data_IF_860037765066
#
_entry.id   IF_860037765066
#
_cell.length_a   1.000
_cell.length_b   1.000
_cell.length_c   1.000
_cell.angle_alpha   90.00
_cell.angle_beta   90.00
_cell.angle_gamma   90.00
#
_symmetry.space_group_name_H-M   'P 1'
#
loop_
_entity.id
_entity.type
_entity.pdbx_description
1 polymer ?
#
# COMPACT_ATOMS: atom_id res chain seq x y z
N UNK A 1 -18.18 -13.16 17.01
CA UNK A 1 -17.14 -13.24 16.02
C UNK A 1 -17.17 -11.78 15.30
N UNK A 2 -16.04 -11.11 15.44
CA UNK A 2 -16.06 -9.59 14.78
C UNK A 2 -15.58 -10.24 13.18
N UNK A 3 -16.52 -9.55 12.25
CA UNK A 3 -16.15 -9.51 10.75
C UNK A 3 -14.73 -9.09 10.50
N UNK A 4 -13.98 -10.21 9.89
CA UNK A 4 -12.49 -10.13 9.74
C UNK A 4 -12.38 -8.89 8.63
N UNK A 5 -11.42 -7.85 9.33
CA UNK A 5 -11.63 -6.08 8.61
C UNK A 5 -10.66 -6.30 7.24
N UNK A 6 -11.16 -5.80 6.21
CA UNK A 6 -10.89 -5.58 5.14
C UNK A 6 -9.97 -4.56 5.13
N UNK A 7 -8.78 -4.31 3.99
CA UNK A 7 -7.92 -2.91 3.87
C UNK A 7 -7.41 -3.33 2.40
N UNK A 8 -6.54 -2.14 1.78
CA UNK A 8 -6.42 -2.12 0.43
C UNK A 8 -5.19 -2.31 0.75
N UNK A 9 -4.02 -2.72 0.11
CA UNK A 9 -2.80 -3.01 -0.59
C UNK A 9 -2.28 -2.72 -2.24
N UNK A 10 -1.40 -2.68 -2.16
CA UNK A 10 -0.90 -2.34 -3.36
C UNK A 10 0.18 -3.84 -3.73
N UNK A 11 0.83 -4.09 -2.87
CA UNK A 11 1.89 -5.09 -2.67
C UNK A 11 2.48 -5.67 -1.96
N UNK A 12 2.89 -6.61 -1.68
CA UNK A 12 3.99 -7.41 -0.82
C UNK A 12 5.72 -7.15 -1.29
N UNK A 13 6.55 -6.99 -0.71
CA UNK A 13 7.80 -6.41 -0.97
C UNK A 13 8.53 -7.88 -0.08
N UNK A 14 8.63 -9.01 -0.10
CA UNK A 14 9.35 -10.34 0.64
C UNK A 14 11.08 -9.74 0.47
N UNK A 15 11.48 -10.54 1.71
CA UNK A 15 13.19 -10.37 1.92
C UNK A 15 13.37 -8.94 1.85
N UNK A 16 12.87 -8.12 2.25
CA UNK A 16 13.55 -6.79 2.32
C UNK A 16 14.41 -6.23 3.44
N UNK A 17 15.34 -5.92 3.16
CA UNK A 17 16.89 -5.59 4.26
C UNK A 17 16.65 -4.25 4.21
N UNK A 18 15.92 -3.26 3.46
CA UNK A 18 15.88 -1.72 3.82
C UNK A 18 15.02 -1.12 4.40
N UNK A 19 13.79 -2.13 5.14
CA UNK A 19 13.01 -1.61 5.82
C UNK A 19 12.72 -1.78 6.93
N UNK A 20 13.73 -1.64 7.60
CA UNK A 20 13.58 -2.29 9.26
C UNK A 20 14.96 -3.22 9.31
N UNK A 21 15.34 -3.56 10.52
CA UNK A 21 16.25 -4.33 11.22
C UNK A 21 15.79 -5.82 10.49
N UNK A 22 16.64 -6.69 10.23
CA UNK A 22 16.77 -7.99 9.72
C UNK A 22 15.54 -7.88 8.60
N UNK A 23 15.60 -9.45 8.00
CA UNK A 23 14.56 -9.70 6.74
C UNK A 23 13.36 -9.13 7.00
N UNK A 24 12.37 -8.50 6.04
CA UNK A 24 11.18 -8.05 6.32
C UNK A 24 10.19 -8.48 4.81
N UNK A 25 9.35 -8.57 5.51
CA UNK A 25 8.12 -8.11 4.68
C UNK A 25 7.57 -7.31 4.47
N UNK A 26 7.98 -6.32 3.91
CA UNK A 26 6.33 -5.02 3.38
C UNK A 26 5.89 -5.12 3.17
N UNK A 27 4.38 -4.50 3.60
CA UNK A 27 3.11 -4.79 3.01
C UNK A 27 3.04 -2.93 2.22
N UNK A 28 2.63 -2.85 1.27
CA UNK A 28 2.62 -1.48 1.09
C UNK A 28 1.06 -1.55 0.65
N UNK A 29 0.91 -0.35 1.63
CA UNK A 29 -0.63 0.00 1.46
C UNK A 29 -1.40 0.84 0.38
N UNK A 30 -1.99 1.19 0.18
CA UNK A 30 -3.14 2.44 -1.06
C UNK A 30 -3.65 3.27 0.00
N UNK A 31 -3.80 4.20 -0.31
CA UNK A 31 -3.84 6.12 -0.29
C UNK A 31 -2.46 6.10 0.27
N UNK A 32 -2.21 7.22 0.15
CA UNK A 32 -1.29 8.01 0.88
C UNK A 32 -1.66 9.94 0.88
N UNK A 33 -1.69 10.48 1.87
CA UNK A 33 -1.89 12.29 2.40
C UNK A 33 -0.90 13.14 1.78
N UNK A 34 0.31 12.55 1.42
CA UNK A 34 0.92 13.44 0.65
C UNK A 34 1.42 13.19 -1.18
N UNK A 35 1.89 13.28 -1.98
CA UNK A 35 2.35 14.14 -2.78
C UNK A 35 3.78 14.31 -3.19
N UNK A 36 4.69 13.61 -2.51
CA UNK A 36 5.77 13.84 -3.09
C UNK A 36 6.24 14.04 -4.51
N UNK A 37 7.14 15.29 -4.72
CA UNK A 37 7.10 14.53 -6.09
C UNK A 37 8.59 13.69 -6.62
N UNK A 38 9.19 13.18 -5.54
CA UNK A 38 10.13 12.03 -5.44
C UNK A 38 9.46 11.25 -5.13
N UNK A 39 8.44 10.68 -5.15
CA UNK A 39 7.53 9.50 -5.10
C UNK A 39 7.94 8.28 -5.62
N UNK A 40 8.28 7.38 -4.63
CA UNK A 40 9.13 5.76 -5.97
C UNK A 40 7.31 5.23 -6.23
N UNK A 41 6.81 5.45 -5.08
CA UNK A 41 5.42 4.58 -5.15
C UNK A 41 4.04 5.08 -5.91
N UNK A 42 4.31 6.36 -7.12
CA UNK A 42 2.84 7.03 -7.07
C UNK A 42 1.60 6.39 -7.02
N UNK A 43 1.71 4.64 -7.07
CA UNK A 43 0.46 4.13 -7.48
C UNK A 43 -0.18 3.71 -6.28
N UNK A 44 0.49 4.00 -5.08
CA UNK A 44 0.25 4.08 -3.73
C UNK A 44 -0.40 5.12 -3.29
N UNK A 45 -0.90 6.28 -4.34
CA UNK A 45 -1.12 7.61 -3.69
C UNK A 45 -2.63 7.42 -3.64
N UNK A 46 -3.57 6.86 -4.47
CA UNK A 46 -4.94 6.85 -4.18
C UNK A 46 -5.13 5.72 -3.18
N UNK A 47 -6.12 5.99 -2.80
CA UNK A 47 -7.14 5.12 -1.94
C UNK A 47 -7.04 4.06 -2.38
N UNK A 48 -8.04 4.78 -3.69
CA UNK A 48 -8.92 4.01 -4.66
C UNK A 48 -8.37 2.97 -5.39
N UNK A 49 -8.97 1.24 -5.70
CA UNK A 49 -8.02 0.41 -6.70
C UNK A 49 -7.93 1.32 -8.55
N UNK A 50 -6.84 0.97 -8.84
CA UNK A 50 -6.84 1.24 -10.16
C UNK A 50 -6.33 0.67 -11.27
N UNK A 51 -6.39 0.54 -12.67
CA UNK A 51 -6.01 -0.32 -12.99
C UNK A 51 -5.01 0.30 -14.02
N UNK A 52 -3.49 -0.61 -14.38
CA UNK A 52 -2.32 0.00 -15.33
C UNK A 52 -2.70 -0.72 -16.67
N UNK A 53 -1.97 -0.51 -17.52
CA UNK A 53 -1.41 -1.27 -18.78
C UNK A 53 -0.04 -1.19 -19.21
N UNK A 54 0.58 -2.03 -19.06
CA UNK A 54 2.10 -2.09 -19.65
C UNK A 54 2.41 -2.82 -21.10
N UNK A 55 3.11 -1.84 -21.71
CA UNK A 55 2.78 -2.22 -23.06
C UNK A 55 3.82 -3.65 -23.32
N UNK A 56 5.28 -3.82 -22.49
CA UNK A 56 5.87 -5.05 -22.56
C UNK A 56 5.43 -6.01 -22.60
N UNK A 57 4.29 -6.11 -21.91
CA UNK A 57 3.41 -7.62 -21.24
C UNK A 57 1.80 -7.89 -22.55
N UNK A 58 1.61 -6.86 -23.47
CA UNK A 58 0.40 -6.87 -24.17
C UNK A 58 0.76 -7.76 -25.80
N UNK A 59 0.01 -8.38 -25.75
CA UNK A 59 -0.08 -9.44 -26.87
C UNK A 59 -1.28 -9.22 -27.85
N UNK A 60 -2.28 -8.34 -27.82
CA UNK A 60 -2.87 -7.40 -28.35
C UNK A 60 -4.17 -8.23 -28.80
N UNK A 61 -5.02 -9.09 -27.72
CA UNK A 61 -5.54 -10.11 -27.89
C UNK A 61 -6.87 -9.42 -27.49
N UNK A 62 -6.83 -7.83 -27.18
CA UNK A 62 -7.96 -7.18 -26.55
C UNK A 62 -9.66 -7.78 -25.86
N UNK A 63 -9.36 -9.28 -25.84
CA UNK A 63 -9.95 -9.46 -24.14
C UNK A 63 -9.97 -8.56 -22.93
N UNK A 64 -9.45 -7.70 -22.98
CA UNK A 64 -9.46 -6.74 -21.52
C UNK A 64 -11.05 -5.78 -21.94
N UNK A 65 -11.14 -5.59 -23.25
CA UNK A 65 -12.32 -4.42 -23.92
C UNK A 65 -13.29 -5.34 -24.06
N UNK A 66 -13.95 -6.43 -24.00
CA UNK A 66 -14.68 -7.35 -23.47
C UNK A 66 -14.89 -7.49 -22.28
N UNK A 67 -13.90 -7.46 -21.58
CA UNK A 67 -14.05 -7.80 -20.33
C UNK A 67 -14.64 -6.46 -19.37
N UNK A 68 -14.48 -5.81 -19.87
CA UNK A 68 -14.78 -4.10 -19.02
C UNK A 68 -16.38 -3.71 -19.00
N UNK A 69 -16.84 -3.85 -17.39
CA UNK A 69 -18.08 -3.92 -17.74
C UNK A 69 -18.74 -2.15 -18.18
N UNK A 70 -17.73 -1.51 -17.56
CA UNK A 70 -17.86 0.18 -17.81
C UNK A 70 -17.82 0.72 -19.27
N UNK A 71 -17.14 -0.36 -20.27
CA UNK A 71 -16.35 0.13 -21.69
C UNK A 71 -15.41 0.91 -21.48
N UNK A 72 -14.53 0.96 -20.40
CA UNK A 72 -13.28 3.16 -19.99
C UNK A 72 -12.48 1.86 -20.92
N UNK A 73 -12.11 1.09 -21.44
CA UNK A 73 -10.93 0.92 -22.05
C UNK A 73 -11.20 1.10 -23.92
N UNK A 74 -10.14 1.42 -24.89
CA UNK A 74 -9.77 1.92 -25.73
C UNK A 74 -8.64 1.32 -26.53
N UNK A 75 -8.31 0.49 -27.59
CA UNK A 75 -7.34 0.40 -28.27
C UNK A 75 -6.93 1.34 -29.34
N UNK A 76 -5.72 1.29 -29.62
CA UNK A 76 -5.55 2.55 -30.48
C UNK A 76 -3.57 1.67 -30.62
N UNK A 77 -3.40 2.01 -31.49
CA UNK A 77 -1.85 1.97 -32.04
C UNK A 77 -1.09 2.07 -31.25
N UNK A 78 -1.04 2.99 -30.52
CA UNK A 78 -0.13 2.97 -29.41
C UNK A 78 -0.26 1.93 -27.77
N UNK A 79 -1.59 1.33 -27.72
CA UNK A 79 -1.88 0.65 -26.92
C UNK A 79 -3.32 0.46 -26.17
N UNK A 80 -3.47 0.24 -24.71
CA UNK A 80 -4.90 0.60 -24.63
C UNK A 80 -5.27 1.75 -23.69
N UNK A 81 -5.81 2.45 -23.90
CA UNK A 81 -6.12 3.71 -23.35
C UNK A 81 -6.91 3.52 -22.26
N UNK A 82 -7.13 4.01 -21.06
CA UNK A 82 -7.93 3.78 -19.95
C UNK A 82 -8.65 5.08 -19.82
N UNK A 83 -9.75 5.51 -19.89
CA UNK A 83 -10.65 6.29 -19.55
C UNK A 83 -11.10 6.33 -17.72
N UNK A 84 -10.25 6.93 -17.12
CA UNK A 84 -10.00 7.14 -15.55
C UNK A 84 -11.42 7.39 -15.08
N UNK A 85 -12.51 8.39 -15.68
CA UNK A 85 -13.70 8.61 -15.24
C UNK A 85 -14.24 7.62 -15.41
N UNK A 86 -14.31 7.17 -16.48
CA UNK A 86 -15.20 5.69 -16.14
C UNK A 86 -14.65 4.59 -15.53
N UNK A 87 -13.38 4.51 -15.48
CA UNK A 87 -13.08 2.81 -14.53
C UNK A 87 -13.35 2.87 -13.01
N UNK A 88 -14.02 1.77 -12.96
CA UNK A 88 -14.27 2.00 -11.56
C UNK A 88 -13.48 1.19 -10.56
N UNK A 89 -12.14 0.57 -11.07
CA UNK A 89 -11.48 0.06 -10.62
C UNK A 89 -11.92 -1.62 -10.15
N UNK A 90 -12.88 -2.22 -10.77
CA UNK A 90 -12.89 -3.62 -10.50
C UNK A 90 -11.95 -4.86 -10.99
N UNK A 91 -10.95 -4.28 -11.63
CA UNK A 91 -10.40 -5.50 -12.25
C UNK A 91 -9.82 -6.50 -13.27
N UNK A 92 -11.82 -6.73 -13.38
CA UNK A 92 -11.70 -7.64 -14.22
C UNK A 92 -11.22 -7.89 -15.69
N UNK A 93 -11.05 -7.02 -16.29
CA UNK A 93 -10.02 -6.74 -17.72
C UNK A 93 -8.76 -7.51 -17.41
N UNK A 94 -8.38 -6.87 -15.69
CA UNK A 94 -6.67 -7.38 -15.67
C UNK A 94 -6.93 -9.00 -15.20
N UNK A 95 -7.89 -9.40 -14.57
CA UNK A 95 -8.05 -10.76 -14.43
C UNK A 95 -8.40 -11.45 -16.08
N UNK A 96 -8.50 -11.29 -16.53
CA UNK A 96 -9.06 -11.51 -17.88
C UNK A 96 -7.96 -11.18 -19.37
N UNK A 97 -7.00 -10.58 -18.88
CA UNK A 97 -5.91 -10.11 -19.55
C UNK A 97 -4.73 -11.62 -19.84
N UNK A 98 -4.56 -12.07 -20.64
CA UNK A 98 -3.95 -13.79 -20.63
C UNK A 98 -2.08 -13.22 -20.58
N UNK A 99 -1.98 -12.11 -20.98
CA UNK A 99 -0.53 -11.62 -20.80
C UNK A 99 -0.03 -11.47 -19.44
N UNK A 100 -1.05 -10.71 -18.83
CA UNK A 100 -0.58 -9.62 -17.30
C UNK A 100 -0.39 -8.48 -17.90
N UNK A 101 -1.02 -8.32 -18.50
CA UNK A 101 -0.44 -6.50 -19.45
C UNK A 101 -1.87 -5.34 -18.49
N UNK A 102 -2.24 -5.79 -18.34
CA UNK A 102 -4.03 -5.48 -17.65
C UNK A 102 -3.63 -5.41 -16.08
N UNK A 103 -3.20 -4.86 -15.28
CA UNK A 103 -2.96 -5.08 -13.78
C UNK A 103 -3.66 -4.23 -13.14
N UNK A 104 -4.54 -5.16 -11.96
CA UNK A 104 -4.69 -4.02 -10.71
C UNK A 104 -3.85 -3.77 -9.72
N UNK A 105 -4.00 -2.59 -9.41
CA UNK A 105 -3.35 -1.80 -8.89
C UNK A 105 -4.11 -1.54 -7.40
N UNK A 106 -3.76 -2.22 -6.34
CA UNK A 106 -4.68 -1.98 -5.05
C UNK A 106 -5.87 -3.14 -4.70
N UNK A 107 -5.04 -4.40 -4.49
CA UNK A 107 -5.88 -5.11 -3.87
C UNK A 107 -6.91 -4.93 -2.54
N UNK A 108 -7.98 -5.74 -2.35
CA UNK A 108 -8.70 -5.46 -1.17
C UNK A 108 -8.13 -7.19 -0.48
N UNK A 109 -8.24 -7.12 0.88
CA UNK A 109 -7.58 -8.05 1.44
C UNK A 109 -8.04 -8.24 3.08
N UNK A 110 -8.58 -9.03 3.56
CA UNK A 110 -8.57 -9.50 4.84
C UNK A 110 -7.60 -9.48 5.85
N UNK A 111 -7.66 -8.90 6.65
CA UNK A 111 -6.57 -9.24 8.09
C UNK A 111 -6.10 -10.80 8.35
N UNK A 112 -7.18 -11.94 8.26
CA UNK A 112 -6.79 -13.24 8.36
C UNK A 112 -6.26 -13.65 7.22
N UNK A 113 -6.41 -13.33 6.03
CA UNK A 113 -5.79 -13.83 4.52
C UNK A 113 -4.63 -12.75 4.44
N UNK A 114 -4.18 -11.99 4.89
CA UNK A 114 -3.07 -11.18 4.64
C UNK A 114 -1.70 -11.78 5.55
N UNK A 115 -2.36 -11.97 6.99
CA UNK A 115 -1.76 -12.93 8.51
C UNK A 115 -1.26 -14.12 7.55
N UNK A 116 -2.17 -14.70 6.75
CA UNK A 116 -1.87 -16.53 6.87
C UNK A 116 -0.70 -16.64 5.38
N UNK A 117 -0.85 -15.16 4.81
CA UNK A 117 0.04 -14.92 3.49
C UNK A 117 1.37 -14.02 4.25
N UNK A 118 1.91 -13.61 4.99
CA UNK A 118 2.69 -13.39 5.64
C UNK A 118 3.33 -14.39 6.46
N UNK A 119 3.19 -15.11 7.07
CA UNK A 119 3.36 -15.83 7.88
C UNK A 119 3.94 -17.09 7.45
N UNK A 120 3.67 -17.21 5.68
CA UNK A 120 4.70 -17.88 4.90
C UNK A 120 6.29 -18.14 5.02
N UNK A 121 6.39 -16.71 5.22
CA UNK A 121 8.09 -16.00 5.37
C UNK A 121 8.62 -16.07 6.94
N UNK A 122 7.80 -16.90 7.99
CA UNK A 122 8.31 -16.73 9.07
C UNK A 122 9.27 -16.94 9.38
N UNK A 123 9.97 -18.08 8.98
CA UNK A 123 11.55 -18.75 9.17
C UNK A 123 12.63 -17.39 8.86
N UNK A 124 12.04 -16.97 8.27
CA UNK A 124 12.84 -15.29 7.61
C UNK A 124 13.41 -14.96 9.00
N UNK A 125 11.49 -14.07 9.20
CA UNK A 125 11.75 -13.67 10.02
C UNK A 125 12.52 -13.93 11.65
N UNK A 126 12.40 -15.58 11.82
CA UNK A 126 13.16 -15.69 12.93
C UNK A 126 14.45 -15.64 12.69
N UNK A 127 14.56 -16.39 11.75
CA UNK A 127 16.40 -16.56 11.20
C UNK A 127 17.16 -14.69 11.39
N UNK A 128 16.77 -13.86 11.46
CA UNK A 128 17.26 -12.57 11.24
C UNK A 128 17.10 -11.44 12.20
N UNK A 129 16.00 -12.26 12.90
CA UNK A 129 15.69 -10.97 13.97
C UNK A 129 14.59 -9.93 12.91
N UNK A 130 13.90 -10.35 12.00
CA UNK A 130 13.12 -9.68 11.63
C UNK A 130 11.83 -9.48 11.30
N UNK A 131 10.98 -9.49 10.34
CA UNK A 131 9.20 -9.18 10.30
C UNK A 131 8.72 -8.64 10.07
N UNK A 132 7.64 -8.08 10.14
CA UNK A 132 6.48 -7.51 8.92
C UNK A 132 6.50 -5.93 9.21
N UNK A 133 6.80 -5.28 7.67
CA UNK A 133 6.88 -4.01 7.51
C UNK A 133 5.21 -3.01 7.18
N UNK A 134 4.94 -2.29 8.04
CA UNK A 134 3.51 -1.37 6.92
C UNK A 134 4.17 -0.31 6.35
N UNK A 135 4.10 -0.13 4.90
CA UNK A 135 4.98 1.01 4.48
C UNK A 135 3.72 1.27 2.81
N UNK A 136 4.19 1.84 2.06
CA UNK A 136 3.99 1.92 0.62
C UNK A 136 2.97 3.24 0.46
N UNK A 137 2.31 3.58 0.49
CA UNK A 137 1.79 4.50 1.10
C UNK A 137 1.46 5.33 2.34
N UNK A 138 0.07 5.63 2.85
CA UNK A 138 0.35 6.11 4.57
C UNK A 138 -0.42 4.97 4.54
N UNK A 139 0.01 3.97 5.80
CA UNK A 139 -0.61 2.64 6.55
C UNK A 139 -1.63 3.83 7.67
N UNK A 140 -1.61 4.67 7.93
CA UNK A 140 -1.85 5.31 8.71
C UNK A 140 -3.40 6.10 8.23
N UNK A 141 -3.66 5.61 6.90
CA UNK A 141 -5.01 5.69 6.55
C UNK A 141 -6.06 5.16 6.08
N UNK A 142 -5.72 3.21 6.70
CA UNK A 142 -6.64 2.49 7.36
C UNK A 142 -5.76 2.12 8.58
N UNK A 143 -6.06 2.69 9.75
CA UNK A 143 -6.08 2.59 10.90
C UNK A 143 -6.64 1.18 11.97
N UNK A 144 -7.83 0.79 11.23
CA UNK A 144 -8.30 0.06 12.05
C UNK A 144 -7.68 -1.36 11.46
N UNK A 145 -7.72 -1.48 10.68
CA UNK A 145 -6.98 -2.53 9.72
C UNK A 145 -5.32 -2.98 9.90
N UNK A 146 -4.25 -1.71 9.53
CA UNK A 146 -3.09 -1.92 10.28
C UNK A 146 -3.27 -2.91 12.11
N UNK A 147 -4.07 -1.69 12.57
CA UNK A 147 -3.67 -2.35 14.42
C UNK A 147 -3.99 -3.48 14.43
N UNK A 148 -5.50 -4.17 13.56
CA UNK A 148 -5.70 -5.24 13.59
C UNK A 148 -4.65 -6.32 12.96
N UNK A 149 -3.97 -6.13 11.70
CA UNK A 149 -3.21 -7.06 11.07
C UNK A 149 -2.32 -7.00 12.15
N UNK A 150 -1.60 -5.94 12.70
CA UNK A 150 0.06 -6.26 14.07
C UNK A 150 -0.39 -7.03 14.86
N UNK A 151 -1.98 -6.15 15.94
CA UNK A 151 -2.49 -7.07 16.53
C UNK A 151 -2.02 -8.85 16.59
N UNK A 152 -2.40 -9.42 15.60
CA UNK A 152 -2.45 -10.95 14.93
C UNK A 152 -1.21 -11.11 14.93
N UNK A 153 0.08 -10.44 13.75
CA UNK A 153 1.38 -10.70 14.31
C UNK A 153 2.02 -10.80 15.03
N UNK A 154 1.97 -9.56 15.82
CA UNK A 154 2.06 -9.95 17.65
C UNK A 154 1.90 -11.19 18.18
N UNK A 155 0.73 -11.83 18.42
CA UNK A 155 0.34 -12.64 18.69
C UNK A 155 0.64 -13.94 17.82
N UNK A 156 1.34 -13.79 16.86
CA UNK A 156 2.02 -14.93 16.29
C UNK A 156 3.64 -14.95 16.68
N UNK A 157 4.35 -13.82 17.16
CA UNK A 157 5.24 -14.21 17.54
C UNK A 157 6.45 -12.98 16.39
N UNK A 158 5.93 -12.42 16.05
CA UNK A 158 6.13 -11.27 14.94
C UNK A 158 6.81 -9.78 14.65
N UNK A 159 7.56 -9.30 14.50
CA UNK A 159 7.96 -8.34 15.20
C UNK A 159 7.54 -7.23 13.91
N UNK A 160 7.15 -6.06 14.74
CA UNK A 160 6.06 -5.29 13.60
C UNK A 160 6.91 -3.63 13.59
N UNK A 161 6.64 -3.70 12.44
CA UNK A 161 7.03 -2.06 11.87
C UNK A 161 6.11 -1.11 11.12
N UNK A 162 6.10 -0.01 11.88
CA UNK A 162 5.28 0.91 11.22
C UNK A 162 6.41 1.98 10.52
N UNK A 163 5.94 2.07 9.05
CA UNK A 163 6.87 3.09 8.18
C UNK A 163 5.84 4.35 7.68
N UNK A 164 5.60 5.58 8.08
CA UNK A 164 4.62 6.70 8.24
C UNK A 164 5.29 7.92 7.67
N UNK A 165 4.49 8.86 7.17
CA UNK A 165 5.12 9.78 6.74
C UNK A 165 4.64 10.55 7.96
N UNK A 166 3.78 10.27 8.88
CA UNK A 166 3.15 11.37 9.76
C UNK A 166 2.12 11.73 10.01
N UNK A 167 1.22 12.12 8.93
CA UNK A 167 0.47 13.14 8.19
C UNK A 167 -1.01 12.26 8.55
N UNK A 168 -0.91 12.23 10.09
CA UNK A 168 -2.13 11.34 10.18
C UNK A 168 -2.73 11.96 11.56
N UNK A 169 -4.13 11.39 11.52
CA UNK A 169 -5.11 12.09 12.51
C UNK A 169 -4.31 11.29 14.23
N UNK A 170 -4.52 12.68 15.40
CA UNK A 170 -3.78 11.37 16.40
C UNK A 170 -4.38 10.14 17.00
N UNK A 171 -5.75 10.14 16.75
CA UNK A 171 -6.66 8.93 17.17
C UNK A 171 -6.29 7.72 16.13
N UNK A 172 -5.72 7.82 15.15
CA UNK A 172 -5.24 6.65 14.11
C UNK A 172 -3.92 6.30 14.45
N UNK A 173 -3.21 6.77 15.10
CA UNK A 173 -1.75 6.60 15.19
C UNK A 173 -2.29 6.02 16.55
N UNK A 174 -2.56 6.04 17.41
CA UNK A 174 -2.76 5.62 19.00
C UNK A 174 -3.77 4.59 19.20
N UNK A 175 -4.57 4.11 17.93
CA UNK A 175 -4.87 2.68 17.46
C UNK A 175 -3.85 1.94 17.12
N UNK A 176 -2.66 2.41 16.26
CA UNK A 176 -2.26 1.26 15.64
C UNK A 176 -0.69 1.48 16.42
N UNK A 177 -0.07 1.95 17.46
CA UNK A 177 1.48 2.36 18.06
C UNK A 177 1.02 1.14 19.23
N UNK A 178 -0.04 0.58 19.64
CA UNK A 178 0.53 -0.18 21.07
C UNK A 178 0.75 -1.64 20.43
N UNK A 179 0.22 -1.62 19.00
CA UNK A 179 1.12 -2.94 18.44
C UNK A 179 1.94 -3.04 17.24
N UNK A 180 2.94 -1.78 17.80
CA UNK A 180 4.22 -1.65 16.94
C UNK A 180 5.16 -2.12 18.04
N UNK A 181 6.27 -2.45 16.90
CA UNK A 181 7.60 -2.76 18.00
C UNK A 181 8.57 -1.56 17.59
N UNK A 182 8.55 -1.12 16.21
CA UNK A 182 9.51 -0.31 15.70
C UNK A 182 8.63 0.97 14.63
N UNK A 183 8.93 2.25 14.96
CA UNK A 183 8.46 3.21 13.84
C UNK A 183 9.41 3.48 13.12
N UNK A 184 9.59 4.17 11.93
CA UNK A 184 9.98 4.82 11.10
C UNK A 184 9.15 5.91 10.72
N UNK A 185 9.90 7.06 11.01
CA UNK A 185 9.45 7.92 11.00
C UNK A 185 9.66 8.87 9.88
N UNK A 186 8.81 9.48 8.39
CA UNK A 186 9.41 10.41 7.46
C UNK A 186 9.26 11.83 8.30
N UNK A 187 10.64 12.38 8.02
CA UNK A 187 10.32 13.93 8.09
C UNK A 187 11.59 14.46 7.34
N UNK A 188 10.07 14.48 5.98
CA UNK A 188 10.61 15.11 4.60
C UNK A 188 11.34 16.64 4.47
N UNK A 189 10.51 17.30 5.25
CA UNK A 189 11.32 18.32 5.51
C UNK A 189 10.92 18.95 6.99
N UNK A 190 11.89 20.09 7.17
CA UNK A 190 12.02 20.65 8.58
C UNK A 190 10.85 21.91 7.90
N UNK A 191 11.64 22.80 7.45
CA UNK A 191 10.59 24.09 6.76
C UNK A 191 9.19 23.62 6.41
N UNK A 192 8.26 24.01 6.92
CA UNK A 192 7.10 24.25 6.29
C UNK A 192 6.48 24.52 5.16
N UNK A 193 7.07 25.40 4.15
CA UNK A 193 7.23 26.32 3.00
C UNK A 193 7.70 25.18 1.96
N UNK A 194 8.84 24.76 2.34
CA UNK A 194 9.41 23.64 1.04
C UNK A 194 8.49 22.59 1.71
N UNK A 195 8.27 21.89 2.82
CA UNK A 195 7.79 21.01 2.80
C UNK A 195 5.90 20.68 1.89
N UNK A 196 5.61 22.03 2.36
CA UNK A 196 4.41 22.04 1.17
C UNK A 196 4.77 21.96 -0.57
N UNK A 197 5.91 22.82 -0.57
CA UNK A 197 6.35 22.62 -2.32
C UNK A 197 6.70 21.62 -2.87
N UNK A 198 7.49 20.27 -1.94
CA UNK A 198 7.30 19.53 -2.26
C UNK A 198 6.63 17.83 -2.33
N UNK A 199 5.84 17.82 -1.47
CA UNK A 199 4.72 17.01 -0.76
C UNK A 199 3.42 17.31 -0.83
N UNK A 200 2.83 19.14 -1.07
CA UNK A 200 2.00 18.80 -1.25
C UNK A 200 1.40 19.75 0.44
N UNK A 201 0.94 19.23 1.07
CA UNK A 201 0.77 19.62 2.80
C UNK A 201 1.75 20.01 3.33
N UNK A 202 1.51 20.98 4.28
CA UNK A 202 2.29 21.55 5.70
C UNK A 202 2.80 20.08 6.51
N UNK A 203 3.57 20.40 7.67
CA UNK A 203 4.40 19.89 8.09
C UNK A 203 4.12 20.05 9.78
N UNK A 204 2.88 20.68 10.07
CA UNK A 204 2.82 21.22 11.55
C UNK A 204 2.42 19.72 12.22
N UNK A 205 1.67 19.29 11.54
CA UNK A 205 0.49 18.07 12.29
C UNK A 205 2.23 16.89 11.98
N UNK A 206 2.45 16.56 11.25
CA UNK A 206 3.51 15.75 11.07
C UNK A 206 4.63 16.11 12.37
N UNK A 207 5.33 17.05 12.55
CA UNK A 207 6.27 17.45 13.69
C UNK A 207 5.43 17.80 15.08
N UNK A 208 3.70 17.65 15.62
CA UNK A 208 3.57 17.34 16.87
C UNK A 208 3.66 15.84 16.52
N UNK A 209 3.13 15.00 15.88
CA UNK A 209 3.06 13.33 15.78
C UNK A 209 4.26 13.20 16.11
N UNK A 210 5.55 13.39 15.96
CA UNK A 210 6.42 13.16 16.14
C UNK A 210 6.89 12.98 17.87
N UNK A 211 6.05 14.13 18.68
CA UNK A 211 6.30 13.78 20.03
C UNK A 211 5.35 12.79 20.93
N UNK A 212 4.68 11.70 19.70
CA UNK A 212 3.60 10.94 21.00
C UNK A 212 4.46 9.79 21.36
#
# INVERSE_FOLDING_TARGET
MSEDRQGRILNLQRLSTEDGPGIRTTVFFKGCPLRCTWCHNPESISAHPEVQWLETRCIGCHTCLDACPTGCLEASPQGIGIDRGRCDGCGLCAEACPGGALELLGRTVTVAGLVAELLKDRAYYQASGGGVTASGGEPAMQPAFVAALFERLKAAGVSTALDTCGLAAPRALARILPHVDLVLFDLKAIDASRHRAFTGPDNEAILQARRC
#
